data_IF_033660536235
#
_entry.id   IF_033660536235
#
_cell.length_a   1.000
_cell.length_b   1.000
_cell.length_c   1.000
_cell.angle_alpha   90.00
_cell.angle_beta   90.00
_cell.angle_gamma   90.00
#
_symmetry.space_group_name_H-M   'P 1'
#
loop_
_entity.id
_entity.type
_entity.pdbx_description
1 polymer ?
#
# COMPACT_ATOMS: atom_id res chain seq x y z
N UNK A 1 -3.93 -20.31 -0.97
CA UNK A 1 -4.11 -18.89 -1.79
C UNK A 1 -3.97 -17.74 -0.72
N UNK A 2 -4.85 -16.88 -1.63
CA UNK A 2 -4.94 -15.66 -1.13
C UNK A 2 -6.21 -15.36 -1.62
N UNK A 3 -7.28 -14.98 -0.54
CA UNK A 3 -8.65 -14.29 -0.33
C UNK A 3 -8.64 -13.32 -1.44
N UNK A 4 -7.63 -11.95 -1.19
CA UNK A 4 -7.96 -10.72 -1.53
C UNK A 4 -6.51 -10.24 -1.31
N UNK A 5 -6.39 -9.51 -2.76
CA UNK A 5 -5.29 -8.36 -2.50
C UNK A 5 -5.85 -7.02 -2.61
N UNK A 6 -4.94 -6.30 -1.93
CA UNK A 6 -5.31 -4.98 -1.65
C UNK A 6 -4.32 -3.63 -2.21
N UNK A 7 -4.88 -3.04 -2.52
CA UNK A 7 -3.82 -2.03 -2.79
C UNK A 7 -4.42 -0.31 -2.10
N UNK A 8 -3.79 -0.11 -1.33
CA UNK A 8 -3.88 0.75 -0.51
C UNK A 8 -3.17 2.25 -0.60
N UNK A 9 -3.27 3.46 -0.46
CA UNK A 9 -2.13 4.74 -0.55
C UNK A 9 -3.24 6.04 0.13
N UNK A 10 -2.64 6.76 0.63
CA UNK A 10 -2.84 8.10 1.01
C UNK A 10 -3.64 8.71 -0.38
N UNK A 11 -4.60 8.62 -0.86
CA UNK A 11 -4.99 9.40 -1.88
C UNK A 11 -6.37 8.87 -1.50
N UNK A 12 -7.40 9.77 -2.88
CA UNK A 12 -8.52 9.73 -2.40
C UNK A 12 -8.77 8.55 -3.62
N UNK A 13 -10.25 8.28 -3.04
CA UNK A 13 -10.93 7.15 -4.08
C UNK A 13 -11.25 7.50 -5.44
N UNK A 14 -11.09 8.82 -5.87
CA UNK A 14 -10.89 9.03 -7.55
C UNK A 14 -9.47 8.51 -8.11
N UNK A 15 -8.35 8.98 -7.37
CA UNK A 15 -7.18 8.99 -7.42
C UNK A 15 -6.80 7.32 -8.10
N UNK A 16 -7.06 6.15 -6.96
CA UNK A 16 -7.45 4.89 -6.80
C UNK A 16 -8.27 4.17 -7.80
N UNK A 17 -9.44 4.87 -8.18
CA UNK A 17 -10.10 4.15 -9.21
C UNK A 17 -9.46 4.37 -10.68
N UNK A 18 -8.76 6.02 -11.09
CA UNK A 18 -8.21 6.02 -12.32
C UNK A 18 -6.67 4.96 -12.16
N UNK A 19 -6.11 4.92 -11.58
CA UNK A 19 -4.69 4.00 -11.02
C UNK A 19 -5.61 2.76 -11.15
N UNK A 20 -6.55 2.41 -11.16
CA UNK A 20 -6.76 0.73 -11.00
C UNK A 20 -6.75 0.17 -12.57
N UNK A 21 -7.14 1.29 -12.81
CA UNK A 21 -8.37 1.58 -14.56
C UNK A 21 -6.76 1.21 -15.56
N UNK A 22 -5.59 2.41 -15.20
CA UNK A 22 -4.55 2.76 -15.58
C UNK A 22 -3.70 1.29 -15.87
N UNK A 23 -4.07 0.27 -14.75
CA UNK A 23 -3.23 -1.07 -14.60
C UNK A 23 -4.12 -1.97 -14.81
N UNK A 24 -5.06 -2.10 -15.21
CA UNK A 24 -5.85 -3.13 -15.66
C UNK A 24 -6.33 -3.94 -14.90
N UNK A 25 -6.20 -3.50 -13.74
CA UNK A 25 -6.80 -4.43 -12.13
C UNK A 25 -7.94 -4.74 -12.27
N UNK A 26 -8.80 -4.56 -13.05
CA UNK A 26 -10.33 -5.06 -12.93
C UNK A 26 -10.94 -5.27 -11.24
N UNK A 27 -10.82 -6.65 -10.75
CA UNK A 27 -12.04 -6.38 -9.71
C UNK A 27 -10.76 -7.31 -9.00
N UNK A 28 -9.93 -7.90 -9.50
CA UNK A 28 -8.72 -8.72 -8.94
C UNK A 28 -7.40 -7.94 -8.09
N UNK A 29 -8.01 -6.67 -7.61
CA UNK A 29 -7.10 -5.81 -6.74
C UNK A 29 -7.91 -4.70 -6.22
N UNK A 30 -8.47 -4.96 -5.03
CA UNK A 30 -9.26 -3.93 -4.14
C UNK A 30 -8.07 -2.78 -3.94
N UNK A 31 -8.88 -1.38 -4.88
CA UNK A 31 -7.93 -0.29 -4.90
C UNK A 31 -8.82 0.41 -3.58
N UNK A 32 -7.98 0.60 -2.70
CA UNK A 32 -8.84 1.36 -1.28
C UNK A 32 -8.00 2.76 -1.17
N UNK A 33 -8.39 4.17 -1.11
CA UNK A 33 -8.14 5.21 -0.69
C UNK A 33 -7.63 5.96 1.04
N UNK A 34 -6.93 5.85 1.56
CA UNK A 34 -6.88 6.15 2.84
C UNK A 34 -6.81 8.16 2.40
N UNK A 35 -7.15 8.70 2.43
CA UNK A 35 -7.83 9.89 2.01
C UNK A 35 -7.09 10.91 3.12
N UNK A 36 -7.71 10.93 4.31
CA UNK A 36 -7.33 11.31 5.31
C UNK A 36 -5.82 11.08 6.13
N UNK A 37 -5.31 9.58 5.86
CA UNK A 37 -4.31 9.25 6.87
C UNK A 37 -4.55 8.24 7.60
N UNK A 38 -5.67 8.19 8.03
CA UNK A 38 -6.21 7.48 9.44
C UNK A 38 -5.36 6.12 9.32
N UNK A 39 -5.90 5.46 8.59
CA UNK A 39 -4.94 3.86 8.78
C UNK A 39 -3.80 4.11 8.47
N UNK A 40 -2.93 4.90 7.94
CA UNK A 40 -1.74 5.06 7.87
C UNK A 40 -1.07 5.58 9.20
N UNK A 41 -1.71 6.30 9.55
CA UNK A 41 -1.46 6.68 10.68
C UNK A 41 -1.39 6.15 12.09
N UNK A 42 -2.58 5.28 11.92
CA UNK A 42 -3.17 4.04 13.33
C UNK A 42 -2.30 2.98 12.64
N UNK A 43 -1.44 2.76 11.71
CA UNK A 43 -0.29 1.50 11.63
C UNK A 43 0.69 2.05 12.10
N UNK A 44 1.19 3.27 11.78
CA UNK A 44 2.76 3.79 12.76
C UNK A 44 3.58 3.96 11.35
N UNK A 45 2.62 3.97 9.57
CA UNK A 45 3.65 3.47 8.63
C UNK A 45 3.47 4.87 7.87
N UNK A 46 3.28 6.00 8.91
CA UNK A 46 3.56 7.97 7.87
C UNK A 46 4.94 8.01 7.74
N UNK A 47 5.02 8.66 6.45
CA UNK A 47 6.17 9.18 6.06
C UNK A 47 5.85 10.81 5.80
N UNK A 48 7.02 11.83 6.10
CA UNK A 48 6.38 13.45 5.95
C UNK A 48 7.14 13.70 4.40
N UNK A 49 6.22 13.80 3.63
CA UNK A 49 6.23 14.39 2.00
C UNK A 49 6.46 16.20 1.88
N UNK A 50 6.17 16.60 3.26
CA UNK A 50 6.35 18.56 3.17
C UNK A 50 7.45 18.76 2.61
N UNK A 51 8.56 18.06 2.18
CA UNK A 51 9.78 18.85 1.84
C UNK A 51 9.95 18.76 0.42
N UNK A 52 8.31 17.76 -0.41
CA UNK A 52 7.92 17.36 -1.60
C UNK A 52 6.63 18.05 -1.45
N UNK A 53 6.17 19.11 -0.65
CA UNK A 53 4.86 19.33 -1.45
C UNK A 53 3.69 18.46 -0.98
N UNK A 54 4.20 16.64 -0.52
CA UNK A 54 3.13 15.90 -0.45
C UNK A 54 2.59 15.64 1.11
N UNK A 55 3.36 16.20 1.73
CA UNK A 55 2.21 16.53 3.17
C UNK A 55 2.44 15.07 3.92
N UNK A 56 1.92 14.83 4.86
CA UNK A 56 1.39 12.93 5.44
C UNK A 56 1.18 12.19 4.05
N UNK A 57 2.22 11.19 3.95
CA UNK A 57 1.93 10.24 3.36
C UNK A 57 2.15 8.78 3.89
N UNK A 58 1.90 7.89 3.11
CA UNK A 58 2.52 6.24 3.66
C UNK A 58 4.22 5.87 3.42
N UNK A 59 4.18 5.12 4.09
CA UNK A 59 6.06 4.65 3.79
C UNK A 59 5.29 3.66 2.60
N UNK A 60 6.28 3.27 2.13
CA UNK A 60 6.13 1.99 1.24
C UNK A 60 6.49 0.66 1.84
N UNK A 61 5.50 -0.29 1.43
CA UNK A 61 5.02 -1.59 2.14
C UNK A 61 4.34 -2.32 1.61
N UNK A 62 4.45 -4.01 1.68
CA UNK A 62 3.57 -4.71 1.62
C UNK A 62 3.63 -5.74 2.78
N UNK A 63 2.76 -5.98 3.14
CA UNK A 63 2.02 -6.89 4.31
C UNK A 63 1.04 -8.21 4.00
N UNK A 64 1.63 -9.29 4.64
CA UNK A 64 0.52 -10.21 4.76
C UNK A 64 -0.40 -10.19 5.88
N UNK A 65 -1.84 -10.69 5.68
CA UNK A 65 -2.66 -10.30 7.03
C UNK A 65 -3.49 -11.78 6.69
N UNK A 66 -3.27 -12.72 7.86
CA UNK A 66 -4.02 -13.60 8.28
C UNK A 66 -4.65 -13.86 9.29
N UNK A 67 -5.82 -13.88 9.11
CA UNK A 67 -6.68 -13.90 10.41
C UNK A 67 -6.94 -12.38 11.52
N UNK A 68 -7.08 -11.40 10.64
CA UNK A 68 -6.52 -10.51 11.33
C UNK A 68 -5.46 -9.95 11.98
N UNK A 69 -4.74 -10.55 11.79
CA UNK A 69 -3.25 -10.44 12.15
C UNK A 69 -2.22 -10.52 11.32
N UNK A 70 -1.21 -9.18 10.94
CA UNK A 70 -0.05 -8.97 10.09
C UNK A 70 1.10 -10.17 10.55
N UNK A 71 1.29 -11.07 9.45
CA UNK A 71 2.28 -11.93 9.31
C UNK A 71 3.38 -12.11 8.98
N UNK A 72 3.51 -10.58 7.51
CA UNK A 72 4.59 -10.43 7.38
C UNK A 72 4.44 -8.87 6.84
N UNK A 73 5.36 -8.31 7.07
CA UNK A 73 5.63 -6.74 7.24
C UNK A 73 6.94 -6.65 6.31
N UNK A 74 7.18 -6.26 4.84
CA UNK A 74 8.12 -5.40 4.30
C UNK A 74 8.26 -4.59 4.04
N UNK A 75 9.27 -3.76 4.88
CA UNK A 75 9.14 -2.27 4.67
C UNK A 75 10.50 -1.56 3.80
N UNK A 76 10.14 -0.67 2.63
CA UNK A 76 11.42 -0.49 1.99
C UNK A 76 11.59 0.63 2.97
N UNK A 77 13.20 0.39 3.13
CA UNK A 77 14.27 1.85 3.64
C UNK A 77 14.74 2.71 2.97
N UNK A 78 13.98 2.99 1.42
CA UNK A 78 14.06 4.07 0.31
C UNK A 78 12.57 4.34 0.31
N UNK A 79 11.87 5.04 0.34
CA UNK A 79 10.34 4.72 -0.38
C UNK A 79 10.24 5.38 -2.00
N UNK A 80 11.78 5.62 -2.94
CA UNK A 80 11.48 5.86 -3.48
C UNK A 80 12.33 4.56 -4.79
N UNK A 81 12.19 3.26 -4.05
CA UNK A 81 12.55 2.13 -4.31
C UNK A 81 11.72 0.76 -3.86
N UNK A 82 11.71 0.06 -4.83
CA UNK A 82 10.80 -1.41 -4.83
C UNK A 82 11.33 -2.67 -4.93
N UNK A 83 12.12 -2.52 -3.88
CA UNK A 83 13.22 -4.18 -3.52
C UNK A 83 11.76 -4.95 -2.75
N UNK A 84 11.61 -4.64 -1.48
CA UNK A 84 10.94 -5.41 -0.40
C UNK A 84 10.01 -6.09 -0.62
N UNK A 85 9.33 -4.67 -1.09
CA UNK A 85 7.78 -4.40 -1.27
C UNK A 85 7.03 -4.69 -2.27
N UNK A 86 7.88 -5.62 -3.48
CA UNK A 86 7.60 -5.57 -4.31
C UNK A 86 6.50 -7.24 -4.81
N UNK A 87 5.75 -7.26 -5.90
CA UNK A 87 4.98 -8.17 -6.02
C UNK A 87 6.04 -9.70 -5.83
N UNK A 88 6.39 -9.72 -6.76
CA UNK A 88 7.61 -10.62 -6.50
C UNK A 88 8.58 -11.28 -5.05
N UNK A 89 8.71 -9.97 -4.63
CA UNK A 89 9.14 -10.17 -3.29
C UNK A 89 8.18 -11.10 -2.02
N UNK A 90 6.88 -10.53 -2.27
CA UNK A 90 6.08 -10.86 -1.33
C UNK A 90 5.43 -12.28 -2.05
N UNK A 91 5.37 -12.71 -3.16
CA UNK A 91 5.01 -13.77 -3.79
C UNK A 91 5.81 -14.88 -3.45
N UNK A 92 7.10 -14.49 -3.19
CA UNK A 92 7.53 -15.72 -2.23
C UNK A 92 7.77 -15.97 -1.02
N UNK A 93 6.85 -15.20 -0.46
CA UNK A 93 6.46 -15.54 1.02
C UNK A 93 5.17 -16.08 1.12
N UNK A 94 4.27 -16.03 0.40
CA UNK A 94 3.24 -17.34 0.64
C UNK A 94 3.38 -18.59 0.03
#
# INVERSE_FOLDING_TARGET
GVDQIVCLSVNDAFVMDAWGKDKGTGDKILMLGDGNGDFTEATGLTMDGSGFGLGSRSLRYSMIIDDNSITKLNLESNPGEIAESSAESILGQL
#
